data_IF_558312131921
#
_entry.id   IF_558312131921
#
_cell.length_a   1.000
_cell.length_b   1.000
_cell.length_c   1.000
_cell.angle_alpha   90.00
_cell.angle_beta   90.00
_cell.angle_gamma   90.00
#
_symmetry.space_group_name_H-M   'P 1'
#
loop_
_entity.id
_entity.type
_entity.pdbx_description
1 polymer ?
#
# COMPACT_ATOMS: atom_id res chain seq x y z
N UNK A 1 24.53 -42.68 7.79
CA UNK A 1 24.65 -41.09 7.88
C UNK A 1 25.03 -40.17 8.76
N UNK A 2 26.26 -39.38 8.70
CA UNK A 2 26.25 -38.73 10.41
C UNK A 2 25.61 -37.83 10.33
N UNK A 3 25.56 -36.76 11.47
CA UNK A 3 25.07 -35.87 11.69
C UNK A 3 25.46 -34.34 10.85
N UNK A 4 26.33 -34.55 10.58
CA UNK A 4 27.25 -33.30 9.29
C UNK A 4 26.35 -34.06 7.58
N UNK A 5 26.31 -35.24 7.26
CA UNK A 5 25.66 -35.40 5.59
C UNK A 5 24.00 -34.90 5.90
N UNK A 6 23.71 -35.08 7.28
CA UNK A 6 22.14 -34.49 6.96
C UNK A 6 21.98 -32.91 7.02
N UNK A 7 23.03 -32.20 7.54
CA UNK A 7 23.40 -30.94 7.23
C UNK A 7 23.50 -30.04 6.24
N UNK A 8 24.44 -30.77 5.75
CA UNK A 8 24.89 -30.34 3.81
C UNK A 8 23.90 -30.92 2.85
N UNK A 9 23.33 -31.97 3.28
CA UNK A 9 21.99 -32.51 2.10
C UNK A 9 20.56 -31.46 2.91
N UNK A 10 20.43 -30.47 3.57
CA UNK A 10 18.74 -30.06 4.06
C UNK A 10 19.82 -29.08 3.59
N UNK A 11 20.73 -27.88 3.48
CA UNK A 11 21.35 -26.94 3.18
C UNK A 11 20.81 -26.55 1.75
N UNK A 12 21.17 -27.66 0.88
CA UNK A 12 21.40 -27.83 -0.46
C UNK A 12 20.08 -27.85 -1.00
N UNK A 13 18.79 -28.63 -0.31
CA UNK A 13 17.77 -29.09 -0.74
C UNK A 13 17.25 -27.66 0.15
N UNK A 14 17.25 -26.61 1.31
CA UNK A 14 16.82 -25.50 1.22
C UNK A 14 17.11 -24.62 -0.38
N UNK A 15 18.63 -24.23 -0.57
CA UNK A 15 19.27 -23.43 -1.61
C UNK A 15 18.43 -23.84 -3.09
N UNK A 16 17.66 -25.08 -3.20
CA UNK A 16 17.44 -25.24 -4.35
C UNK A 16 15.94 -24.79 -4.10
N UNK A 17 15.13 -25.49 -3.29
CA UNK A 17 13.74 -25.09 -3.13
C UNK A 17 13.61 -23.24 -3.00
N UNK A 18 14.50 -22.67 -2.52
CA UNK A 18 14.68 -21.18 -2.60
C UNK A 18 14.90 -20.52 -4.05
N UNK A 19 15.61 -21.07 -4.90
CA UNK A 19 15.99 -21.01 -6.13
C UNK A 19 14.26 -20.87 -7.08
N UNK A 20 13.47 -22.29 -6.86
CA UNK A 20 12.29 -22.34 -7.51
C UNK A 20 10.89 -21.56 -6.80
N UNK A 21 11.28 -20.83 -5.43
CA UNK A 21 10.41 -19.70 -5.01
C UNK A 21 10.37 -18.71 -5.74
N UNK A 22 11.85 -18.52 -5.43
CA UNK A 22 11.90 -17.34 -6.58
C UNK A 22 12.13 -17.21 -7.98
N UNK A 23 12.25 -18.57 -8.79
CA UNK A 23 11.49 -18.41 -10.15
C UNK A 23 10.16 -18.34 -10.03
N UNK A 24 9.27 -18.96 -9.65
CA UNK A 24 7.60 -18.83 -9.48
C UNK A 24 7.35 -17.16 -9.34
N UNK A 25 8.00 -16.86 -8.27
CA UNK A 25 7.98 -15.31 -7.38
C UNK A 25 7.89 -14.88 -9.20
N UNK A 26 9.17 -14.74 -10.11
CA UNK A 26 9.39 -13.62 -10.56
C UNK A 26 8.49 -13.97 -12.12
N UNK A 27 7.90 -15.66 -12.23
CA UNK A 27 7.31 -15.09 -13.46
C UNK A 27 6.08 -14.92 -13.14
N UNK A 28 5.42 -15.24 -12.08
CA UNK A 28 4.23 -14.51 -11.72
C UNK A 28 3.97 -12.90 -11.45
N UNK A 29 5.08 -12.43 -11.16
CA UNK A 29 4.98 -10.76 -11.17
C UNK A 29 5.45 -10.06 -12.89
N UNK A 30 6.06 -11.19 -13.43
CA UNK A 30 6.36 -11.17 -14.81
C UNK A 30 4.81 -11.14 -16.00
N UNK A 31 3.94 -11.95 -15.43
CA UNK A 31 2.68 -11.87 -15.95
C UNK A 31 1.98 -11.13 -15.63
N UNK A 32 1.87 -10.75 -14.00
CA UNK A 32 1.17 -9.07 -13.59
C UNK A 32 1.84 -8.12 -14.61
N UNK A 33 2.90 -7.83 -14.26
CA UNK A 33 3.72 -6.75 -15.37
C UNK A 33 2.72 -6.60 -16.50
N UNK A 34 3.22 -7.64 -17.17
CA UNK A 34 2.78 -8.30 -18.70
C UNK A 34 0.75 -7.38 -18.75
N UNK A 35 0.28 -8.08 -18.08
CA UNK A 35 -1.18 -7.60 -17.96
C UNK A 35 -1.34 -6.28 -17.38
N UNK A 36 -0.86 -5.90 -16.95
CA UNK A 36 -0.99 -4.62 -16.40
C UNK A 36 -0.52 -3.49 -17.37
N UNK A 37 0.60 -3.32 -17.83
CA UNK A 37 1.19 -2.97 -19.16
C UNK A 37 0.16 -2.64 -20.41
N UNK A 38 -0.03 -3.83 -20.72
CA UNK A 38 -1.58 -4.04 -21.73
C UNK A 38 -2.69 -3.64 -21.20
N UNK A 39 -3.06 -3.44 -20.48
CA UNK A 39 -4.02 -2.77 -19.73
C UNK A 39 -4.03 -1.09 -20.11
N UNK A 40 -2.70 -0.60 -19.58
CA UNK A 40 -2.87 0.57 -19.44
C UNK A 40 -3.10 1.27 -20.99
N UNK A 41 -2.30 0.14 -21.66
CA UNK A 41 -2.09 1.00 -23.06
C UNK A 41 -3.29 0.71 -24.09
N UNK A 42 -3.79 -0.18 -23.57
CA UNK A 42 -5.43 0.17 -23.97
C UNK A 42 -6.59 1.62 -23.27
N UNK A 43 -6.25 1.65 -22.42
CA UNK A 43 -6.88 2.59 -21.03
C UNK A 43 -6.29 3.92 -21.53
N UNK A 44 -4.90 4.15 -22.01
CA UNK A 44 -4.17 5.93 -22.16
C UNK A 44 -5.41 6.56 -22.80
N UNK A 45 -5.76 6.03 -23.90
CA UNK A 45 -6.65 6.69 -24.56
C UNK A 45 -8.22 7.21 -24.68
N UNK A 46 -8.01 6.96 -23.27
CA UNK A 46 -9.65 6.46 -23.01
C UNK A 46 -9.73 7.64 -21.72
N UNK A 47 -11.02 8.16 -21.46
CA UNK A 47 -10.96 8.80 -20.22
C UNK A 47 -11.70 8.04 -19.32
N UNK A 48 -11.25 7.93 -17.80
CA UNK A 48 -11.72 7.18 -17.12
C UNK A 48 -12.99 7.77 -16.70
N UNK A 49 -14.08 7.12 -16.01
CA UNK A 49 -15.28 7.39 -15.46
C UNK A 49 -15.53 7.29 -14.17
N UNK A 50 -14.13 8.06 -13.59
CA UNK A 50 -14.27 7.90 -11.81
C UNK A 50 -14.90 8.92 -11.83
N UNK A 51 -15.69 9.04 -10.39
CA UNK A 51 -16.24 10.15 -9.68
C UNK A 51 -15.07 11.05 -9.58
N UNK A 52 -15.47 12.40 -10.00
CA UNK A 52 -14.54 13.43 -10.07
C UNK A 52 -13.30 13.77 -8.43
N UNK A 53 -12.17 14.17 -8.75
CA UNK A 53 -11.84 14.81 -7.25
C UNK A 53 -12.18 15.58 -6.64
N UNK A 54 -12.32 15.64 -5.55
CA UNK A 54 -12.43 16.88 -5.09
C UNK A 54 -11.60 18.20 -4.16
N UNK A 55 -10.46 17.24 -4.32
CA UNK A 55 -9.30 18.03 -4.53
C UNK A 55 -9.15 19.40 -5.06
N UNK A 56 -9.00 20.60 -4.62
CA UNK A 56 -8.50 22.26 -4.92
C UNK A 56 -7.32 21.86 -5.49
N UNK A 57 -6.64 21.65 -4.69
CA UNK A 57 -5.02 20.94 -5.04
C UNK A 57 -4.77 20.15 -6.31
N UNK A 58 -5.28 18.98 -6.49
CA UNK A 58 -5.57 18.20 -7.63
C UNK A 58 -5.65 18.68 -8.77
N UNK A 59 -6.97 19.40 -8.63
CA UNK A 59 -7.97 19.98 -9.78
C UNK A 59 -6.36 21.59 -10.12
N UNK A 60 -5.76 21.79 -9.47
CA UNK A 60 -5.05 23.23 -9.62
C UNK A 60 -4.01 22.25 -10.21
N UNK A 61 -2.96 20.81 -10.08
CA UNK A 61 -2.38 20.30 -10.98
C UNK A 61 -3.06 19.90 -12.28
N UNK A 62 -3.77 19.40 -12.21
CA UNK A 62 -4.93 19.23 -13.27
C UNK A 62 -4.78 20.79 -14.59
N UNK A 63 -5.47 21.71 -14.11
CA UNK A 63 -5.33 22.67 -14.90
C UNK A 63 -3.62 23.22 -15.39
N UNK A 64 -3.00 22.71 -14.49
CA UNK A 64 -1.66 23.13 -14.56
C UNK A 64 -0.96 22.36 -15.60
N UNK A 65 -1.40 20.79 -15.52
CA UNK A 65 -1.42 19.69 -17.14
C UNK A 65 -2.10 20.45 -18.48
N UNK A 66 -2.62 21.49 -18.02
CA UNK A 66 -3.97 22.21 -19.73
C UNK A 66 -5.02 21.45 -19.64
N UNK A 67 -5.78 20.98 -18.39
CA UNK A 67 -6.69 19.77 -18.60
C UNK A 67 -6.97 19.11 -19.65
N UNK A 68 -5.38 18.23 -19.66
CA UNK A 68 -5.45 17.24 -20.44
C UNK A 68 -5.00 15.84 -19.60
N UNK A 69 -6.31 15.04 -19.83
CA UNK A 69 -6.20 13.83 -19.18
C UNK A 69 -4.76 13.02 -19.47
N UNK A 70 -4.66 12.63 -20.68
CA UNK A 70 -3.60 11.98 -21.42
C UNK A 70 -1.97 12.42 -20.65
N UNK A 71 -1.73 13.87 -20.34
CA UNK A 71 -0.55 14.58 -19.84
C UNK A 71 -0.72 14.14 -18.23
N UNK A 72 -1.82 14.32 -17.33
CA UNK A 72 -2.06 13.73 -16.16
C UNK A 72 -1.41 12.17 -15.99
N UNK A 73 -2.03 11.64 -16.83
CA UNK A 73 -1.92 10.15 -16.66
C UNK A 73 -0.23 9.97 -16.46
N UNK A 74 0.39 10.59 -17.43
CA UNK A 74 1.85 10.04 -17.80
C UNK A 74 2.38 10.54 -16.57
N UNK A 75 2.24 12.12 -16.34
CA UNK A 75 2.98 12.67 -14.96
C UNK A 75 2.39 11.88 -13.39
N UNK A 76 1.60 10.94 -13.59
CA UNK A 76 1.13 10.50 -12.01
C UNK A 76 1.97 9.80 -12.68
N UNK A 77 2.44 8.64 -13.89
CA UNK A 77 2.76 7.05 -13.90
C UNK A 77 4.19 7.17 -13.83
N UNK A 78 5.12 8.44 -13.97
CA UNK A 78 6.37 8.36 -13.85
C UNK A 78 6.59 8.83 -12.58
N UNK A 79 5.80 9.45 -12.14
CA UNK A 79 5.78 10.15 -10.97
C UNK A 79 5.71 8.51 -9.58
N UNK A 80 4.91 7.90 -10.01
CA UNK A 80 5.29 6.93 -9.03
C UNK A 80 5.90 5.55 -9.61
N UNK A 81 6.42 5.38 -10.89
CA UNK A 81 7.37 4.82 -11.18
C UNK A 81 8.83 5.23 -10.13
N UNK A 82 8.52 6.50 -10.14
CA UNK A 82 10.13 7.37 -9.40
C UNK A 82 9.78 6.77 -8.14
N UNK A 83 8.41 7.07 -7.24
CA UNK A 83 8.34 6.83 -5.74
C UNK A 83 8.75 5.27 -5.59
N UNK A 84 8.20 4.01 -6.62
CA UNK A 84 8.28 3.03 -6.13
C UNK A 84 9.95 2.49 -6.59
N UNK A 85 10.44 3.21 -7.69
CA UNK A 85 12.16 2.64 -8.11
C UNK A 85 12.80 3.19 -6.77
N UNK A 86 12.78 4.47 -6.23
CA UNK A 86 13.37 4.85 -5.06
C UNK A 86 13.47 4.11 -3.89
N UNK A 87 12.02 3.35 -3.64
CA UNK A 87 11.80 2.80 -2.09
C UNK A 87 12.18 1.22 -2.40
N UNK A 88 12.28 0.41 -4.05
CA UNK A 88 12.83 -0.93 -4.38
C UNK A 88 13.99 -0.66 -3.96
N UNK A 89 14.94 -0.16 -4.73
CA UNK A 89 16.53 0.61 -4.71
C UNK A 89 16.79 0.44 -3.05
N UNK A 90 16.14 1.03 -2.40
CA UNK A 90 16.51 1.33 -0.87
C UNK A 90 16.50 0.18 -0.13
N UNK A 91 15.20 -0.65 -0.04
CA UNK A 91 14.61 -1.67 0.44
C UNK A 91 15.34 -2.96 0.56
N UNK A 92 15.86 -2.98 -1.27
CA UNK A 92 16.73 -4.56 -1.32
C UNK A 92 18.13 -4.51 -1.38
N UNK A 93 18.59 -3.31 -1.48
CA UNK A 93 20.23 -3.31 -2.06
C UNK A 93 21.22 -2.33 -1.12
N UNK A 94 19.78 -1.05 -0.96
CA UNK A 94 20.97 -0.55 -0.12
C UNK A 94 20.59 -0.49 1.87
N UNK A 95 19.92 -1.23 1.79
CA UNK A 95 19.84 -2.07 3.30
C UNK A 95 20.05 -3.21 3.77
N UNK A 96 21.10 -4.11 2.93
CA UNK A 96 22.24 -5.19 3.16
C UNK A 96 22.23 -5.97 1.94
N UNK A 97 22.15 -5.50 0.97
CA UNK A 97 22.39 -7.16 -0.61
C UNK A 97 23.79 -7.32 -0.83
N UNK A 98 24.52 -7.75 -1.49
CA UNK A 98 25.49 -8.05 -2.07
C UNK A 98 25.36 -7.65 -3.42
N UNK A 99 25.71 -6.59 -3.83
CA UNK A 99 25.26 -6.67 -5.41
C UNK A 99 25.95 -7.48 -6.59
N UNK A 100 24.49 -7.57 -7.19
CA UNK A 100 24.42 -8.45 -8.24
C UNK A 100 25.01 -7.40 -9.52
N UNK A 101 25.55 -7.65 -10.69
CA UNK A 101 25.56 -6.84 -11.86
C UNK A 101 23.79 -6.41 -12.23
N UNK A 102 22.37 -6.86 -12.18
CA UNK A 102 21.54 -6.68 -12.57
C UNK A 102 20.49 -6.13 -11.60
N UNK A 103 21.34 -5.46 -10.22
CA UNK A 103 20.49 -4.24 -9.64
C UNK A 103 19.87 -3.58 -10.48
N UNK A 104 19.67 -2.59 -11.48
CA UNK A 104 19.09 -1.87 -12.14
C UNK A 104 17.86 -3.03 -12.84
N UNK A 105 18.24 -3.71 -13.11
CA UNK A 105 17.10 -4.39 -14.11
C UNK A 105 16.32 -4.93 -12.63
N UNK A 106 16.24 -5.42 -12.15
CA UNK A 106 15.64 -6.14 -10.41
C UNK A 106 15.15 -4.42 -10.29
N UNK A 107 15.15 -3.37 -9.52
CA UNK A 107 14.46 -2.40 -9.54
C UNK A 107 13.48 -1.82 -10.31
N UNK A 108 13.74 -1.45 -11.64
CA UNK A 108 12.68 -1.41 -13.03
C UNK A 108 11.78 -2.84 -12.84
N UNK A 109 12.15 -3.96 -12.95
CA UNK A 109 11.42 -4.81 -12.91
C UNK A 109 10.71 -4.88 -11.55
N UNK A 110 11.00 -4.78 -10.72
CA UNK A 110 9.93 -4.37 -8.69
C UNK A 110 9.52 -3.42 -9.01
N UNK A 111 9.69 -2.16 -9.50
CA UNK A 111 9.08 -0.77 -9.62
C UNK A 111 7.78 -1.06 -10.82
N UNK A 112 8.06 -2.09 -11.53
CA UNK A 112 7.18 -2.07 -12.72
C UNK A 112 5.54 -3.52 -11.91
N UNK A 113 6.56 -4.21 -11.09
CA UNK A 113 5.67 -5.02 -10.53
C UNK A 113 4.61 -4.23 -9.35
N UNK A 114 5.10 -3.30 -8.78
CA UNK A 114 4.25 -2.06 -7.57
C UNK A 114 3.34 -1.94 -8.86
N UNK A 115 3.51 -0.94 -9.93
CA UNK A 115 3.05 -0.15 -10.85
C UNK A 115 1.83 -0.54 -11.30
N UNK A 116 2.07 -1.68 -11.97
CA UNK A 116 0.81 -2.75 -12.80
C UNK A 116 0.20 -3.96 -12.08
N UNK A 117 -0.09 -3.65 -10.09
CA UNK A 117 -0.79 -4.00 -9.76
C UNK A 117 -1.80 -3.56 -9.56
N UNK A 118 -3.51 -4.09 -9.33
CA UNK A 118 -4.67 -3.32 -9.77
C UNK A 118 -5.30 -2.84 -8.59
N UNK A 119 -4.20 -3.05 -6.86
CA UNK A 119 -5.22 -2.71 -5.73
C UNK A 119 -3.89 -1.96 -5.49
N UNK A 120 -2.30 -1.74 -5.56
CA UNK A 120 -0.99 -1.17 -5.25
C UNK A 120 -0.09 -0.15 -5.62
N UNK A 121 -1.06 0.20 -7.61
CA UNK A 121 -0.72 1.55 -7.81
C UNK A 121 -1.54 1.31 -9.22
N UNK A 122 -1.89 2.93 -9.74
CA UNK A 122 -2.14 3.75 -10.43
C UNK A 122 -2.72 3.35 -12.06
N UNK A 123 -2.60 2.03 -12.34
CA UNK A 123 -3.23 1.39 -13.29
C UNK A 123 -4.09 2.59 -14.08
N UNK A 124 -4.81 2.00 -13.19
CA UNK A 124 -6.58 2.54 -13.23
C UNK A 124 -7.17 3.53 -12.45
N UNK A 125 -6.10 4.40 -11.44
CA UNK A 125 -6.52 5.57 -10.55
C UNK A 125 -5.87 6.72 -11.54
N UNK A 126 -4.64 6.63 -11.98
CA UNK A 126 -3.88 7.84 -12.57
C UNK A 126 -4.46 9.31 -12.76
N UNK A 127 -5.68 9.10 -13.18
CA UNK A 127 -6.80 10.43 -13.27
C UNK A 127 -7.02 10.50 -11.81
N UNK A 128 -6.86 9.90 -10.73
CA UNK A 128 -7.04 10.19 -9.51
C UNK A 128 -6.43 11.26 -8.40
N UNK A 129 -6.12 11.69 -7.19
CA UNK A 129 -5.46 12.22 -6.37
C UNK A 129 -4.91 11.15 -5.43
N UNK A 130 -5.79 9.70 -5.35
CA UNK A 130 -5.07 8.47 -4.92
C UNK A 130 -4.17 8.23 -5.29
N UNK A 131 -3.73 7.98 -6.62
CA UNK A 131 -2.37 7.81 -7.28
C UNK A 131 -1.08 8.74 -7.12
N UNK A 132 -1.45 9.76 -6.72
CA UNK A 132 -0.46 10.63 -6.52
C UNK A 132 0.01 10.63 -4.74
N UNK A 133 -1.05 10.26 -4.30
CA UNK A 133 -1.10 10.64 -2.48
C UNK A 133 -0.42 8.98 -1.74
N UNK A 134 -0.68 7.72 -3.14
CA UNK A 134 -0.05 6.54 -3.15
C UNK A 134 1.56 6.60 -3.07
N UNK A 135 1.94 7.48 -4.22
CA UNK A 135 3.34 7.71 -4.55
C UNK A 135 3.88 8.40 -3.44
N UNK A 136 3.57 9.68 -2.77
CA UNK A 136 3.78 10.29 -1.84
C UNK A 136 3.93 9.47 -0.51
N UNK A 137 3.55 8.48 -0.26
CA UNK A 137 3.36 7.41 0.62
C UNK A 137 5.13 6.50 0.68
N UNK A 138 4.74 6.09 -0.27
CA UNK A 138 6.19 5.25 -0.83
C UNK A 138 7.59 6.40 -0.19
N UNK A 139 7.25 7.74 -0.89
CA UNK A 139 8.36 8.93 -0.56
C UNK A 139 8.54 8.88 0.55
N UNK A 140 7.57 9.07 1.81
CA UNK A 140 7.65 9.35 2.71
C UNK A 140 8.21 8.46 4.04
N UNK A 141 7.99 7.19 3.18
CA UNK A 141 8.54 5.88 3.86
C UNK A 141 10.09 5.93 3.30
N UNK A 142 10.15 5.99 1.76
CA UNK A 142 11.78 6.64 1.69
C UNK A 142 12.35 7.22 2.47
N UNK A 143 11.94 8.56 3.35
CA UNK A 143 12.62 8.95 3.97
C UNK A 143 12.80 8.62 5.29
N UNK A 144 12.03 8.39 5.59
CA UNK A 144 11.85 7.31 7.35
C UNK A 144 12.66 6.26 7.13
N UNK A 145 12.28 5.52 6.16
CA UNK A 145 13.45 4.47 6.11
C UNK A 145 15.08 4.66 5.97
N UNK A 146 15.18 5.71 4.76
CA UNK A 146 16.54 6.15 4.87
C UNK A 146 17.45 6.41 6.19
N UNK A 147 16.61 7.26 6.76
CA UNK A 147 17.60 8.15 8.30
C UNK A 147 17.39 6.83 9.24
N UNK A 148 16.84 6.06 9.48
CA UNK A 148 16.24 4.83 10.50
C UNK A 148 17.18 3.50 10.31
N UNK A 149 17.34 3.35 9.02
CA UNK A 149 18.15 1.84 8.58
C UNK A 149 19.50 2.01 7.97
N UNK A 150 19.72 3.28 7.21
CA UNK A 150 21.02 3.89 6.22
C UNK A 150 21.60 4.68 7.37
N UNK A 151 22.47 4.60 7.88
CA UNK A 151 22.69 6.04 9.03
C UNK A 151 24.22 6.19 8.44
N UNK A 152 24.53 5.28 7.66
CA UNK A 152 26.15 5.28 7.17
C UNK A 152 25.74 6.02 6.17
N UNK A 153 24.85 6.54 5.42
CA UNK A 153 24.21 7.87 4.69
C UNK A 153 24.68 8.90 4.94
N UNK A 154 24.44 9.37 6.21
CA UNK A 154 25.11 10.65 6.84
C UNK A 154 25.97 10.66 7.81
N UNK A 155 26.73 12.12 6.95
CA UNK A 155 28.71 11.78 7.57
C UNK A 155 27.70 12.57 9.11
N UNK A 156 29.11 12.31 9.86
CA UNK A 156 29.20 12.95 11.45
C UNK A 156 29.11 14.13 11.53
N UNK A 157 28.69 14.51 12.60
CA UNK A 157 28.55 16.42 12.85
C UNK A 157 27.35 17.04 12.13
N UNK A 158 27.70 18.26 12.12
CA UNK A 158 26.26 19.53 11.49
C UNK A 158 25.84 19.02 10.16
N UNK A 159 27.11 18.77 9.35
CA UNK A 159 26.22 17.94 8.25
C UNK A 159 25.38 16.76 8.30
N UNK A 160 26.03 15.52 9.10
CA UNK A 160 24.84 15.00 9.04
C UNK A 160 23.70 15.43 9.46
N UNK A 161 23.86 16.32 11.02
CA UNK A 161 22.33 16.33 11.23
C UNK A 161 21.14 17.49 10.27
N UNK A 162 21.74 18.37 9.71
CA UNK A 162 21.19 19.24 8.28
C UNK A 162 20.71 17.86 7.29
N UNK A 163 21.48 17.23 6.85
CA UNK A 163 20.95 16.42 5.89
C UNK A 163 19.93 15.28 6.33
N UNK A 164 19.74 14.89 7.51
CA UNK A 164 18.55 13.69 8.47
C UNK A 164 17.67 15.14 8.47
N UNK A 165 17.80 16.52 8.77
CA UNK A 165 16.35 17.57 9.09
C UNK A 165 16.15 17.97 7.74
N UNK A 166 16.63 17.66 6.59
CA UNK A 166 16.60 18.03 5.16
C UNK A 166 15.52 16.75 4.68
N UNK A 167 15.65 15.49 5.05
CA UNK A 167 15.12 14.18 5.21
C UNK A 167 13.27 14.03 5.76
N UNK A 168 13.76 14.37 6.94
CA UNK A 168 12.65 15.09 8.00
C UNK A 168 11.39 15.91 7.36
N UNK A 169 12.10 16.90 6.41
CA UNK A 169 11.43 18.49 6.46
C UNK A 169 10.56 17.63 4.54
N UNK A 170 11.16 17.11 3.91
CA UNK A 170 10.86 15.99 3.14
C UNK A 170 9.70 15.02 3.43
N UNK A 171 9.90 14.45 4.27
CA UNK A 171 9.08 13.64 4.91
C UNK A 171 7.35 14.28 5.17
N UNK A 172 7.52 15.31 5.74
CA UNK A 172 6.74 16.06 6.62
C UNK A 172 5.85 16.83 5.27
N UNK A 173 6.60 17.60 4.50
CA UNK A 173 6.36 17.84 3.07
C UNK A 173 5.26 16.82 2.35
N UNK A 174 5.94 15.95 1.68
CA UNK A 174 4.48 14.76 1.22
C UNK A 174 3.89 14.14 2.49
N UNK A 175 4.01 14.23 3.72
CA UNK A 175 2.91 13.59 4.53
C UNK A 175 1.76 14.99 4.66
N UNK A 176 2.02 16.12 4.52
CA UNK A 176 1.27 17.08 4.42
C UNK A 176 0.68 17.82 2.95
N UNK A 177 0.92 17.24 1.84
CA UNK A 177 0.71 16.89 0.62
C UNK A 177 -0.43 15.91 0.36
N UNK A 178 0.09 14.64 1.08
CA UNK A 178 -0.74 13.56 1.34
C UNK A 178 -2.62 14.17 1.75
N UNK A 179 -2.19 14.92 2.92
CA UNK A 179 -3.33 15.31 3.92
C UNK A 179 -4.42 16.51 3.10
N UNK A 180 -3.66 17.38 2.23
CA UNK A 180 -4.16 18.21 1.58
C UNK A 180 -4.90 17.61 0.42
N UNK A 181 -4.64 16.53 -0.54
CA UNK A 181 -4.98 15.58 -1.55
C UNK A 181 -6.30 14.85 -0.84
N UNK A 182 -5.88 14.56 -0.12
CA UNK A 182 -7.11 13.84 1.08
C UNK A 182 -8.49 14.66 0.79
N UNK A 183 -8.67 15.84 0.56
CA UNK A 183 -9.64 16.93 0.72
C UNK A 183 -10.08 17.37 2.02
N UNK A 184 -9.20 17.04 2.73
CA UNK A 184 -9.55 17.43 4.08
C UNK A 184 -9.37 19.30 4.77
N UNK A 185 -8.58 19.88 3.62
CA UNK A 185 -8.23 21.19 3.55
C UNK A 185 -9.28 21.86 2.67
N UNK A 186 -10.13 21.26 1.47
CA UNK A 186 -10.89 21.91 0.41
C UNK A 186 -12.55 21.63 1.37
N UNK A 187 -12.77 20.93 2.58
CA UNK A 187 -13.74 21.16 3.02
C UNK A 187 -14.18 22.61 2.91
N UNK A 188 -15.53 23.26 2.45
CA UNK A 188 -16.00 23.99 2.62
C UNK A 188 -16.41 24.51 3.64
N UNK A 189 -16.77 25.89 4.24
CA UNK A 189 -17.24 26.46 5.07
C UNK A 189 -18.54 26.12 5.75
N UNK A 190 -19.07 25.47 4.71
CA UNK A 190 -20.88 25.52 4.54
C UNK A 190 -20.87 24.04 5.02
N UNK A 191 -20.01 22.93 4.65
CA UNK A 191 -20.23 21.53 5.30
C UNK A 191 -20.04 21.39 7.22
N UNK A 192 -21.04 20.73 7.27
CA UNK A 192 -21.26 20.99 8.98
C UNK A 192 -20.04 20.23 9.30
N UNK A 193 -19.40 20.57 10.67
CA UNK A 193 -17.78 20.58 10.92
C UNK A 193 -17.61 19.08 11.33
N UNK A 194 -17.31 18.25 11.06
CA UNK A 194 -17.01 16.72 11.09
C UNK A 194 -16.04 16.88 12.30
N UNK A 195 -17.07 16.82 13.50
CA UNK A 195 -16.52 16.72 15.04
C UNK A 195 -16.07 15.33 15.33
N UNK A 196 -15.38 14.68 15.91
CA UNK A 196 -15.20 13.63 16.55
C UNK A 196 -16.67 12.97 17.08
N UNK A 197 -17.24 13.40 17.50
CA UNK A 197 -18.71 13.13 17.63
C UNK A 197 -19.22 12.20 16.51
N UNK A 198 -19.46 13.36 15.49
CA UNK A 198 -20.13 12.97 13.98
C UNK A 198 -19.53 12.24 13.21
N UNK A 199 -18.00 11.72 13.62
CA UNK A 199 -17.61 10.93 13.26
C UNK A 199 -18.00 9.51 13.54
N UNK A 200 -17.92 9.20 15.22
CA UNK A 200 -18.69 8.30 15.81
C UNK A 200 -20.08 7.88 15.83
N UNK A 201 -20.78 9.06 15.54
CA UNK A 201 -22.00 9.52 14.99
C UNK A 201 -22.56 7.85 13.99
N UNK A 202 -21.64 8.57 12.50
CA UNK A 202 -21.67 8.57 11.53
C UNK A 202 -21.23 6.73 11.66
N UNK A 203 -19.79 6.37 12.50
CA UNK A 203 -19.22 5.19 12.48
C UNK A 203 -20.75 4.23 13.30
N UNK A 204 -20.82 4.59 14.52
CA UNK A 204 -21.51 3.64 15.36
C UNK A 204 -23.24 3.42 15.04
N UNK A 205 -23.53 4.56 14.44
CA UNK A 205 -25.52 4.82 14.49
C UNK A 205 -25.93 4.04 12.73
N UNK A 206 -25.00 5.08 11.53
CA UNK A 206 -25.40 4.62 10.42
C UNK A 206 -26.29 3.54 10.20
N UNK A 207 -25.46 2.24 10.22
CA UNK A 207 -25.98 0.78 10.03
C UNK A 207 -27.58 1.10 10.25
N UNK A 208 -27.94 1.15 11.53
CA UNK A 208 -29.06 0.97 12.25
C UNK A 208 -29.87 2.26 12.56
N UNK A 209 -29.67 3.26 11.89
CA UNK A 209 -29.71 4.58 11.94
C UNK A 209 -31.91 4.59 12.50
N UNK A 210 -32.10 4.10 11.39
CA UNK A 210 -33.71 4.35 11.35
C UNK A 210 -34.48 3.44 12.46
N UNK A 211 -33.92 2.29 12.51
CA UNK A 211 -34.20 1.43 13.92
C UNK A 211 -34.20 1.66 15.03
N UNK A 212 -32.78 2.63 15.32
CA UNK A 212 -32.28 3.26 16.31
C UNK A 212 -33.15 4.34 16.74
N UNK A 213 -33.66 5.18 15.43
CA UNK A 213 -34.68 6.21 15.45
C UNK A 213 -35.45 6.53 16.97
N UNK A 214 -36.04 5.23 17.10
CA UNK A 214 -37.40 5.37 18.26
C UNK A 214 -36.62 5.36 19.71
N UNK A 215 -35.71 5.10 19.69
CA UNK A 215 -34.79 5.02 20.99
C UNK A 215 -34.07 6.32 21.33
N UNK A 216 -34.34 7.49 20.45
CA UNK A 216 -33.49 8.90 20.59
C UNK A 216 -34.69 9.80 21.36
N UNK A 217 -33.76 10.38 21.91
CA UNK A 217 -35.10 11.44 22.63
C UNK A 217 -35.83 12.13 21.94
N UNK A 218 -37.15 12.54 22.81
CA UNK A 218 -37.65 13.52 22.21
C UNK A 218 -37.75 14.63 21.30
N UNK A 219 -36.23 15.52 21.79
CA UNK A 219 -36.44 16.63 21.06
C UNK A 219 -35.22 16.29 19.70
N UNK A 220 -34.50 15.02 19.79
CA UNK A 220 -33.64 14.89 19.04
C UNK A 220 -34.29 14.55 17.83
N UNK A 221 -35.48 13.51 18.33
CA UNK A 221 -36.60 13.02 17.04
C UNK A 221 -37.19 14.27 16.95
N UNK A 222 -37.46 15.13 17.38
CA UNK A 222 -38.45 16.68 16.73
C UNK A 222 -37.50 17.13 15.30
N UNK A 223 -36.09 17.20 16.06
CA UNK A 223 -35.17 17.99 15.43
C UNK A 223 -35.04 17.09 14.05
N UNK A 224 -34.73 15.52 14.13
CA UNK A 224 -33.87 14.87 12.82
C UNK A 224 -35.32 14.39 12.19
N UNK A 225 -36.68 14.70 12.80
CA UNK A 225 -37.70 13.21 12.09
C UNK A 225 -38.00 13.63 10.41
N UNK A 226 -37.59 14.58 9.97
CA UNK A 226 -37.76 15.27 8.13
C UNK A 226 -36.44 14.34 7.43
N UNK A 227 -35.36 14.35 8.21
CA UNK A 227 -34.39 14.15 7.96
C UNK A 227 -33.24 12.90 8.15
N UNK A 228 -33.87 11.88 8.99
CA UNK A 228 -33.38 10.70 9.58
C UNK A 228 -33.56 9.51 8.72
N UNK A 229 -34.85 10.04 7.85
CA UNK A 229 -35.15 8.59 6.40
C UNK A 229 -34.28 8.48 5.34
N UNK A 230 -33.91 10.19 4.86
CA UNK A 230 -32.37 10.04 3.80
C UNK A 230 -31.69 9.98 4.64
N UNK A 231 -30.95 10.37 5.38
CA UNK A 231 -29.83 9.73 5.73
C UNK A 231 -29.57 8.42 5.97
N UNK A 232 -30.76 7.56 6.74
CA UNK A 232 -30.63 6.52 6.87
C UNK A 232 -30.20 5.52 5.50
N UNK A 233 -30.45 5.84 4.08
CA UNK A 233 -30.49 5.59 3.40
C UNK A 233 -28.88 5.26 2.62
N UNK A 234 -27.77 6.21 3.02
CA UNK A 234 -26.48 5.84 2.81
C UNK A 234 -25.72 6.55 3.74
N UNK A 235 -24.60 6.19 3.65
CA UNK A 235 -23.53 6.32 4.66
C UNK A 235 -23.11 7.94 4.41
N UNK A 236 -23.35 8.63 3.76
CA UNK A 236 -22.71 9.75 2.83
C UNK A 236 -23.89 11.06 3.46
N UNK A 237 -25.18 10.25 3.40
CA UNK A 237 -26.02 11.00 3.90
C UNK A 237 -26.27 11.39 4.84
N UNK A 238 -25.20 11.05 6.26
CA UNK A 238 -25.51 11.27 7.51
C UNK A 238 -24.80 12.55 7.53
N UNK A 239 -24.41 13.54 6.80
CA UNK A 239 -24.11 14.88 6.16
C UNK A 239 -25.30 15.59 6.86
N UNK A 240 -26.57 15.21 5.86
CA UNK A 240 -27.84 15.84 6.00
C UNK A 240 -28.32 15.65 7.55
N UNK A 241 -28.06 14.79 8.28
CA UNK A 241 -28.32 14.85 9.42
C UNK A 241 -27.81 16.07 10.45
N UNK A 242 -26.35 15.83 10.28
CA UNK A 242 -25.41 16.80 10.79
C UNK A 242 -25.85 18.39 10.22
N UNK A 243 -25.92 18.05 9.14
CA UNK A 243 -26.47 20.58 8.69
C UNK A 243 -27.49 20.22 9.23
N UNK A 244 -28.97 19.56 9.80
CA UNK A 244 -30.04 19.46 10.93
C UNK A 244 -29.91 20.24 11.94
N UNK A 245 -29.27 18.90 12.57
CA UNK A 245 -28.64 18.90 13.93
C UNK A 245 -28.38 20.59 14.00
N UNK A 246 -27.00 20.94 13.39
CA UNK A 246 -26.32 22.34 13.47
C UNK A 246 -27.23 23.64 13.34
N UNK A 247 -28.22 23.59 12.39
CA UNK A 247 -29.32 24.57 11.68
C UNK A 247 -29.93 24.42 13.39
N UNK A 248 -30.65 23.83 13.64
CA UNK A 248 -31.77 23.88 14.45
C UNK A 248 -31.57 23.79 15.63
N UNK A 249 -30.42 23.17 15.91
CA UNK A 249 -30.21 22.99 17.83
C UNK A 249 -28.59 23.99 18.03
N UNK A 250 -28.04 24.38 17.11
CA UNK A 250 -26.98 25.34 16.92
C UNK A 250 -25.41 23.93 17.68
N UNK A 251 -24.63 24.76 17.26
CA UNK A 251 -23.18 23.80 16.71
C UNK A 251 -23.04 22.87 17.80
N UNK A 252 -23.01 23.73 19.35
CA UNK A 252 -22.67 23.07 20.58
C UNK A 252 -23.50 21.85 21.08
N UNK A 253 -24.84 22.03 21.16
CA UNK A 253 -26.11 20.90 21.23
C UNK A 253 -26.06 20.03 20.14
N UNK A 254 -25.48 20.61 18.33
CA UNK A 254 -25.42 19.21 17.74
C UNK A 254 -24.40 18.36 17.99
N UNK A 255 -23.22 18.94 18.54
CA UNK A 255 -21.96 17.39 18.82
C UNK A 255 -22.70 17.00 19.87
N UNK A 256 -23.33 17.52 21.10
CA UNK A 256 -23.86 16.36 22.45
C UNK A 256 -24.91 15.46 21.47
N UNK A 257 -25.66 16.30 20.67
CA UNK A 257 -26.56 15.08 20.15
C UNK A 257 -25.95 14.15 19.04
N UNK A 258 -24.91 14.68 18.61
CA UNK A 258 -24.35 13.16 17.64
C UNK A 258 -23.66 12.16 18.80
N UNK A 259 -23.17 12.90 19.84
CA UNK A 259 -22.51 11.81 20.86
C UNK A 259 -23.49 10.95 21.27
N UNK A 260 -24.98 11.31 21.75
CA UNK A 260 -26.36 10.43 22.24
C UNK A 260 -26.29 9.61 20.90
N UNK A 261 -26.71 10.10 19.54
CA UNK A 261 -26.48 8.98 18.79
C UNK A 261 -25.13 7.70 18.72
N UNK A 262 -24.15 8.14 18.93
CA UNK A 262 -22.97 7.06 18.75
C UNK A 262 -23.17 6.23 20.39
N UNK A 263 -23.67 6.98 21.07
CA UNK A 263 -24.36 6.34 22.54
C UNK A 263 -24.78 4.81 22.46
N UNK A 264 -26.05 5.56 21.65
CA UNK A 264 -27.42 4.48 21.58
C UNK A 264 -27.26 3.56 20.91
N UNK A 265 -26.31 4.09 19.07
CA UNK A 265 -25.62 2.70 18.67
C UNK A 265 -24.93 1.61 19.38
N UNK A 266 -23.92 2.19 19.40
CA UNK A 266 -22.73 1.41 20.68
C UNK A 266 -23.68 0.41 22.17
N UNK A 267 -24.54 0.99 22.67
CA UNK A 267 -25.18 0.64 23.66
C UNK A 267 -26.00 -0.84 23.31
N UNK A 268 -26.75 -0.43 21.63
CA UNK A 268 -27.79 -1.67 21.30
C UNK A 268 -26.68 -2.41 20.29
N UNK A 269 -25.70 -1.60 19.81
CA UNK A 269 -25.15 -2.96 18.47
C UNK A 269 -24.08 -2.87 18.38
N UNK A 270 -23.45 -2.59 19.78
CA UNK A 270 -21.61 -2.78 20.24
C UNK A 270 -21.01 -4.18 19.80
N UNK A 271 -21.52 -5.28 20.00
CA UNK A 271 -20.87 -6.59 19.39
C UNK A 271 -21.18 -6.59 17.48
N UNK A 272 -22.03 -5.76 17.14
CA UNK A 272 -22.00 -6.02 15.40
C UNK A 272 -21.06 -4.71 14.92
N UNK A 273 -20.98 -3.51 15.52
CA UNK A 273 -20.14 -2.35 15.63
C UNK A 273 -18.81 -2.98 15.19
N UNK A 274 -18.26 -3.63 16.18
CA UNK A 274 -16.65 -4.05 16.97
C UNK A 274 -16.71 -5.05 15.38
N UNK A 275 -17.24 -6.30 14.89
CA UNK A 275 -17.33 -7.42 14.00
C UNK A 275 -16.78 -6.71 12.70
N UNK A 276 -17.98 -5.10 12.13
CA UNK A 276 -17.78 -3.91 11.35
C UNK A 276 -16.46 -3.99 11.15
N UNK A 277 -16.08 -3.04 12.45
CA UNK A 277 -14.85 -2.75 12.43
C UNK A 277 -13.72 -3.86 12.10
N UNK A 278 -13.81 -4.82 12.61
CA UNK A 278 -12.87 -6.09 12.14
C UNK A 278 -13.02 -6.32 10.96
N UNK A 279 -13.95 -6.48 10.39
CA UNK A 279 -13.77 -6.83 8.62
C UNK A 279 -13.62 -5.53 7.87
N UNK A 280 -13.63 -3.98 8.07
CA UNK A 280 -13.06 -2.94 7.50
C UNK A 280 -11.54 -3.27 7.59
N UNK A 281 -10.98 -3.30 9.19
CA UNK A 281 -9.48 -3.73 8.95
C UNK A 281 -9.19 -4.74 8.41
N UNK A 282 -9.70 -5.90 8.03
CA UNK A 282 -9.04 -7.12 6.56
C UNK A 282 -9.14 -6.23 5.85
N UNK A 283 -10.27 -6.10 5.35
CA UNK A 283 -10.99 -5.49 3.69
C UNK A 283 -9.67 -4.35 3.82
N UNK A 284 -9.08 -3.22 4.19
CA UNK A 284 -8.36 -2.42 4.34
C UNK A 284 -6.78 -2.81 4.06
N UNK A 285 -6.59 -4.22 5.26
CA UNK A 285 -5.11 -4.83 4.86
C UNK A 285 -5.19 -5.61 4.08
N UNK A 286 -6.26 -6.14 3.42
CA UNK A 286 -5.74 -6.95 2.49
C UNK A 286 -6.92 -7.43 1.84
N UNK A 287 -7.12 -6.36 0.65
CA UNK A 287 -7.90 -6.32 -0.57
C UNK A 287 -8.36 -7.13 -1.14
N UNK A 288 -7.07 -7.77 -1.98
CA UNK A 288 -7.62 -8.53 -2.57
C UNK A 288 -7.82 -9.82 -2.58
N UNK A 289 -7.81 -10.36 -1.25
CA UNK A 289 -8.78 -11.83 -0.54
C UNK A 289 -9.97 -11.31 -0.61
N UNK A 290 -10.71 -10.34 -0.05
CA UNK A 290 -11.80 -9.61 0.49
C UNK A 290 -13.02 -9.29 -0.88
N UNK A 291 -12.22 -8.73 -2.08
CA UNK A 291 -12.45 -8.53 -3.39
C UNK A 291 -13.71 -8.99 -3.93
N UNK A 292 -13.34 -10.53 -3.76
CA UNK A 292 -14.31 -11.47 -4.33
C UNK A 292 -15.59 -11.64 -3.83
N UNK A 293 -15.22 -11.83 -2.31
CA UNK A 293 -16.30 -11.51 -1.75
C UNK A 293 -17.52 -10.45 -1.44
N UNK A 294 -16.54 -9.11 -1.50
CA UNK A 294 -17.55 -8.56 -2.11
C UNK A 294 -17.80 -7.65 -3.36
N UNK A 295 -17.76 -8.63 -4.37
CA UNK A 295 -18.21 -8.46 -5.66
C UNK A 295 -19.68 -9.73 -5.92
N UNK A 296 -19.58 -10.16 -4.89
CA UNK A 296 -20.63 -11.89 -4.61
C UNK A 296 -21.51 -11.43 -3.74
N UNK A 297 -21.24 -9.90 -3.33
CA UNK A 297 -22.13 -9.27 -2.26
C UNK A 297 -22.44 -10.24 -1.16
N UNK A 298 -21.21 -10.71 -0.32
CA UNK A 298 -21.40 -11.30 0.62
C UNK A 298 -20.99 -11.30 1.48
N UNK A 299 -20.36 -9.99 1.46
CA UNK A 299 -19.90 -8.57 2.54
C UNK A 299 -20.43 -7.49 2.62
N UNK A 300 -20.50 -6.86 3.48
CA UNK A 300 -20.70 -5.27 4.00
C UNK A 300 -20.26 -4.49 2.40
N UNK A 301 -21.54 -3.89 2.76
CA UNK A 301 -21.62 -2.61 1.36
C UNK A 301 -20.00 -1.89 1.43
N UNK A 302 -19.76 -1.32 0.08
CA UNK A 302 -18.57 -1.01 -0.41
C UNK A 302 -18.44 -0.04 -1.73
N UNK A 303 -17.69 0.89 -2.06
CA UNK A 303 -17.59 1.47 -3.20
C UNK A 303 -17.10 0.12 -4.13
N UNK A 304 -16.25 -0.91 -3.91
CA UNK A 304 -15.61 -2.05 -4.61
C UNK A 304 -16.35 -1.72 -6.01
N UNK A 305 -17.60 -2.33 -5.92
CA UNK A 305 -18.41 -2.61 -7.43
C UNK A 305 -18.24 -1.62 -8.53
N UNK A 306 -18.76 -0.43 -7.44
CA UNK A 306 -19.04 1.08 -8.48
C UNK A 306 -17.38 0.78 -9.49
N UNK A 307 -16.24 0.99 -8.55
CA UNK A 307 -15.10 1.58 -9.05
C UNK A 307 -14.54 0.51 -9.53
N UNK A 308 -14.90 -0.75 -10.03
CA UNK A 308 -14.45 -2.11 -10.61
C UNK A 308 -15.28 -1.94 -11.70
N UNK A 309 -16.94 -1.27 -11.69
CA UNK A 309 -17.29 -0.90 -12.93
C UNK A 309 -16.71 -0.03 -13.95
N UNK A 310 -16.88 1.14 -13.03
CA UNK A 310 -15.59 2.02 -13.85
C UNK A 310 -13.96 1.48 -14.46
N UNK A 311 -13.87 0.23 -14.02
CA UNK A 311 -12.46 -0.25 -14.53
C UNK A 311 -12.48 -0.97 -15.50
N UNK A 312 -14.11 -1.62 -15.75
CA UNK A 312 -14.42 -2.18 -16.68
C UNK A 312 -15.04 -1.42 -18.35
N UNK A 313 -15.45 -0.30 -18.26
CA UNK A 313 -16.01 0.44 -19.47
C UNK A 313 -15.50 0.38 -20.18
N UNK A 314 -14.26 -0.11 -20.55
CA UNK A 314 -13.34 -0.15 -22.07
C UNK A 314 -12.89 -1.87 -22.45
N UNK A 315 -12.76 -2.72 -21.60
CA UNK A 315 -12.25 -3.81 -21.34
C UNK A 315 -12.82 -4.75 -20.39
N UNK A 316 -14.19 -5.52 -20.76
CA UNK A 316 -14.49 -5.83 -18.98
C UNK A 316 -14.23 -7.19 -19.58
N UNK A 317 -13.89 -8.20 -20.20
CA UNK A 317 -13.41 -9.07 -20.06
C UNK A 317 -12.02 -9.22 -20.01
N UNK A 318 -11.27 -8.60 -20.04
CA UNK A 318 -9.63 -7.98 -20.22
C UNK A 318 -9.38 -8.00 -18.56
N UNK A 319 -10.22 -6.95 -18.18
CA UNK A 319 -10.24 -6.56 -16.86
C UNK A 319 -10.45 -7.60 -15.36
N UNK A 320 -11.73 -8.08 -15.61
CA UNK A 320 -11.84 -9.15 -15.25
C UNK A 320 -10.42 -10.88 -14.72
N UNK A 321 -10.15 -10.93 -15.92
CA UNK A 321 -8.83 -11.83 -15.95
C UNK A 321 -7.77 -11.31 -15.33
N UNK A 322 -7.70 -9.93 -15.84
CA UNK A 322 -6.12 -8.99 -14.96
C UNK A 322 -6.81 -9.02 -13.21
N UNK A 323 -7.74 -8.20 -12.95
CA UNK A 323 -8.04 -8.47 -11.69
C UNK A 323 -7.85 -9.67 -10.62
N UNK A 324 -8.72 -10.81 -11.58
CA UNK A 324 -9.08 -12.47 -10.93
C UNK A 324 -7.46 -12.75 -11.03
N UNK A 325 -6.48 -12.78 -12.14
CA UNK A 325 -5.13 -13.15 -11.80
C UNK A 325 -3.96 -12.47 -10.59
N UNK A 326 -4.72 -11.19 -10.80
CA UNK A 326 -4.07 -10.24 -9.51
C UNK A 326 -4.60 -10.75 -8.01
N UNK A 327 -5.62 -10.95 -7.52
CA UNK A 327 -6.03 -11.44 -6.74
C UNK A 327 -5.76 -13.30 -5.82
N UNK A 328 -5.66 -13.52 -6.71
CA UNK A 328 -5.55 -14.96 -6.83
C UNK A 328 -3.72 -14.81 -7.26
N UNK A 329 -2.64 -14.12 -7.75
CA UNK A 329 -1.59 -14.19 -7.63
C UNK A 329 -0.87 -13.62 -6.37
N UNK A 330 -1.90 -12.49 -5.43
CA UNK A 330 -1.49 -11.88 -4.55
C UNK A 330 -1.38 -13.03 -3.04
N UNK A 331 -2.43 -13.82 -3.01
CA UNK A 331 -2.28 -14.99 -2.23
C UNK A 331 -0.80 -16.24 -2.42
N UNK A 332 -1.13 -16.37 -3.60
CA UNK A 332 0.27 -16.87 -4.38
C UNK A 332 1.71 -16.49 -3.55
N UNK A 333 1.74 -15.30 -4.11
CA UNK A 333 2.98 -14.25 -3.63
C UNK A 333 3.32 -14.20 -1.94
N UNK A 334 2.49 -13.91 -1.45
CA UNK A 334 2.36 -14.25 0.00
C UNK A 334 2.60 -15.43 0.29
N UNK A 335 1.99 -16.35 0.39
CA UNK A 335 2.54 -17.74 0.68
C UNK A 335 4.19 -18.12 0.11
N UNK A 336 4.31 -17.71 -1.05
CA UNK A 336 5.64 -17.89 -1.12
C UNK A 336 6.41 -17.12 -0.83
N UNK A 337 6.48 -16.08 -0.19
CA UNK A 337 7.00 -14.71 0.41
C UNK A 337 7.53 -15.40 2.05
N UNK A 338 6.44 -15.71 2.60
CA UNK A 338 6.22 -16.52 3.83
C UNK A 338 6.88 -17.74 3.61
N UNK A 339 6.86 -18.63 2.74
CA UNK A 339 7.98 -19.52 2.54
C UNK A 339 9.36 -19.38 2.58
N UNK A 340 9.88 -18.28 1.72
CA UNK A 340 11.06 -17.32 1.74
C UNK A 340 11.27 -17.30 3.20
N UNK A 341 10.98 -16.21 3.46
CA UNK A 341 11.30 -15.81 5.31
C UNK A 341 11.43 -16.86 5.70
N UNK A 342 10.83 -18.30 6.00
CA UNK A 342 11.20 -19.53 6.90
C UNK A 342 12.04 -19.93 6.00
N UNK A 343 12.64 -20.17 4.60
CA UNK A 343 13.55 -20.70 4.34
C UNK A 343 14.95 -20.06 4.74
N UNK A 344 14.85 -18.82 4.84
CA UNK A 344 15.96 -17.87 5.32
C UNK A 344 16.19 -18.17 6.31
N UNK A 345 15.44 -18.27 7.45
CA UNK A 345 15.85 -18.21 8.71
C UNK A 345 16.70 -20.09 9.18
N UNK A 346 16.38 -21.19 8.64
CA UNK A 346 17.16 -22.07 8.14
C UNK A 346 18.33 -21.99 7.97
N UNK A 347 18.63 -21.02 6.83
CA UNK A 347 19.84 -20.85 5.70
C UNK A 347 21.06 -19.70 6.73
N UNK A 348 20.51 -18.87 7.14
CA UNK A 348 21.46 -17.73 7.60
C UNK A 348 20.83 -18.10 9.27
N UNK A 349 22.26 -18.25 9.71
CA UNK A 349 22.26 -18.13 10.97
C UNK A 349 22.61 -16.19 11.41
N UNK A 350 21.72 -15.69 11.17
CA UNK A 350 21.63 -13.91 11.39
C UNK A 350 20.13 -14.09 11.61
N UNK A 351 20.82 -13.96 12.98
CA UNK A 351 19.86 -13.09 14.23
C UNK A 351 19.59 -11.67 13.45
N UNK A 352 18.22 -11.95 12.92
CA UNK A 352 17.60 -10.20 12.61
C UNK A 352 18.31 -9.72 12.54
N UNK A 353 18.93 -8.68 11.50
CA UNK A 353 19.39 -7.67 11.90
C UNK A 353 18.75 -6.73 12.65
N UNK A 354 19.00 -6.26 13.66
CA UNK A 354 17.99 -5.19 14.33
C UNK A 354 17.43 -4.11 13.37
N UNK A 355 18.11 -3.40 12.76
CA UNK A 355 17.74 -2.48 11.54
C UNK A 355 16.48 -3.42 10.59
N UNK A 356 16.48 -4.19 10.00
CA UNK A 356 16.02 -5.08 9.59
C UNK A 356 14.52 -5.34 10.15
N UNK A 357 14.13 -5.81 11.70
CA UNK A 357 13.08 -5.65 12.32
C UNK A 357 12.25 -4.23 12.55
N UNK A 358 13.54 -3.13 12.61
CA UNK A 358 13.03 -1.63 12.66
C UNK A 358 12.05 -1.14 11.46
N UNK A 359 13.06 -2.11 10.75
CA UNK A 359 12.44 -1.16 9.31
C UNK A 359 10.91 -2.13 8.64
N UNK A 360 10.65 -3.31 9.28
CA UNK A 360 9.45 -4.53 9.39
C UNK A 360 8.83 -3.35 9.83
N UNK A 361 8.95 -3.31 11.34
CA UNK A 361 7.99 -2.52 12.55
C UNK A 361 7.85 -0.91 11.65
N UNK A 362 8.79 -0.40 11.02
CA UNK A 362 7.73 0.82 10.74
C UNK A 362 7.08 1.06 9.65
N UNK A 363 6.98 -0.11 8.41
CA UNK A 363 5.92 -0.28 7.90
C UNK A 363 5.07 -0.98 8.16
N UNK A 364 4.77 -1.46 8.78
CA UNK A 364 3.52 -2.23 9.76
C UNK A 364 3.01 -0.81 10.88
N UNK A 365 3.96 0.00 11.40
CA UNK A 365 3.24 0.81 12.19
C UNK A 365 2.30 1.70 11.50
N UNK A 366 2.97 2.13 10.09
CA UNK A 366 2.76 3.19 9.02
C UNK A 366 1.20 2.44 8.31
N UNK A 367 1.24 1.13 7.87
CA UNK A 367 -0.18 0.48 7.82
C UNK A 367 -1.02 0.07 8.88
N UNK A 368 -0.56 -0.46 9.69
CA UNK A 368 -1.61 -0.25 11.30
C UNK A 368 -2.37 1.31 11.35
N UNK A 369 -1.34 2.25 11.24
CA UNK A 369 -2.21 3.85 11.84
C UNK A 369 -3.35 4.17 10.52
N UNK A 370 -2.52 3.89 9.22
CA UNK A 370 -3.49 3.94 7.74
C UNK A 370 -4.97 2.91 8.38
N UNK A 371 -4.22 2.27 8.01
CA UNK A 371 -6.38 0.76 8.21
C UNK A 371 -6.63 1.12 9.31
N UNK A 372 -6.39 1.59 10.53
CA UNK A 372 -6.78 1.97 11.50
C UNK A 372 -7.80 3.21 11.47
N UNK A 373 -7.11 4.81 10.51
CA UNK A 373 -7.73 5.78 10.20
C UNK A 373 -8.90 5.59 9.16
N UNK A 374 -8.56 4.59 8.05
CA UNK A 374 -9.78 4.19 7.19
C UNK A 374 -10.87 3.37 7.93
N UNK A 375 -10.93 2.73 8.83
CA UNK A 375 -11.64 1.84 9.32
C UNK A 375 -12.20 2.57 10.41
N UNK A 376 -11.89 4.02 10.67
CA UNK A 376 -12.62 4.26 12.09
C UNK A 376 -12.85 5.64 10.68
N UNK A 377 -12.60 5.79 9.75
CA UNK A 377 -13.34 6.76 8.69
C UNK A 377 -14.02 6.39 7.44
N UNK A 378 -15.35 5.80 8.05
CA UNK A 378 -16.47 5.98 6.89
C UNK A 378 -17.26 5.19 7.77
N UNK A 379 -18.70 5.49 7.65
CA UNK A 379 -19.89 4.41 8.39
C UNK A 379 -19.37 2.70 8.15
N UNK A 380 -18.66 2.21 7.82
CA UNK A 380 -18.55 0.87 7.07
C UNK A 380 -18.94 0.68 5.63
N UNK A 381 -18.30 1.78 5.10
CA UNK A 381 -18.40 1.84 3.29
C UNK A 381 -16.57 1.73 2.86
N UNK A 382 -16.08 0.50 2.91
CA UNK A 382 -14.74 0.48 2.61
C UNK A 382 -14.91 0.88 0.56
N UNK A 383 -13.29 1.64 0.50
CA UNK A 383 -13.09 2.00 -0.59
C UNK A 383 -11.68 1.34 -0.81
N UNK A 384 -11.79 0.36 -1.59
CA UNK A 384 -10.66 -0.16 -1.92
C UNK A 384 -8.88 0.94 -2.48
N UNK A 385 -9.49 1.97 -3.29
CA UNK A 385 -8.97 3.46 -3.39
C UNK A 385 -7.92 3.47 -2.49
N UNK A 386 -8.15 3.56 -1.40
CA UNK A 386 -7.46 4.17 -0.14
C UNK A 386 -6.42 2.60 0.26
N UNK A 387 -6.12 1.79 -0.35
CA UNK A 387 -5.75 0.58 0.22
C UNK A 387 -4.46 0.72 -0.38
N UNK A 388 -4.17 1.12 -1.54
CA UNK A 388 -2.72 1.19 -2.41
C UNK A 388 -2.31 1.09 -1.86
N UNK A 389 -1.23 2.42 -0.21
CA UNK A 389 -0.48 1.96 0.51
C UNK A 389 0.03 0.49 1.06
N UNK A 390 -1.44 0.39 1.65
CA UNK A 390 -0.93 -1.26 2.15
C UNK A 390 -0.94 -2.39 1.16
N UNK A 391 -1.58 -2.28 0.18
CA UNK A 391 -1.57 -3.51 -0.96
C UNK A 391 0.57 -3.24 -1.54
N UNK A 392 1.05 -2.35 -1.44
CA UNK A 392 2.28 -2.14 -2.20
C UNK A 392 3.14 -2.38 -0.78
N UNK A 393 3.10 -2.18 0.22
CA UNK A 393 3.72 -2.77 1.40
C UNK A 393 4.18 -3.84 1.16
N UNK A 394 2.48 -4.97 1.44
CA UNK A 394 2.65 -6.74 0.93
C UNK A 394 3.66 -6.82 -0.17
N UNK A 395 3.42 -6.47 -1.48
CA UNK A 395 4.58 -6.74 -2.56
C UNK A 395 5.71 -6.36 -2.29
N UNK A 396 5.92 -5.30 -1.72
CA UNK A 396 7.29 -4.55 -1.64
C UNK A 396 7.91 -5.55 -0.41
N UNK A 397 7.48 -5.98 0.41
CA UNK A 397 7.59 -7.29 1.53
C UNK A 397 7.97 -8.75 0.37
N UNK A 398 7.42 -8.72 -0.30
CA UNK A 398 7.89 -10.65 -1.45
C UNK A 398 8.81 -9.76 -2.26
N UNK A 399 9.10 -9.08 -2.73
CA UNK A 399 9.95 -8.46 -3.36
C UNK A 399 11.42 -8.51 -2.73
N UNK A 400 11.31 -7.66 -1.18
CA UNK A 400 12.56 -8.05 -0.58
C UNK A 400 12.66 -9.51 -0.59
N UNK A 401 12.04 -10.45 0.09
CA UNK A 401 12.47 -11.46 -0.03
C UNK A 401 13.18 -12.92 -1.13
N UNK A 402 12.57 -11.95 -2.13
CA UNK A 402 13.54 -12.60 -3.67
C UNK A 402 14.95 -11.78 -3.39
N UNK A 403 15.19 -10.89 -3.16
CA UNK A 403 16.63 -10.30 -2.76
C UNK A 403 17.10 -11.11 -1.81
N UNK A 404 16.35 -11.07 -0.75
CA UNK A 404 17.76 -11.75 0.36
C UNK A 404 18.63 -12.72 0.48
N UNK A 405 18.80 -13.47 -0.47
CA UNK A 405 19.24 -15.03 -0.87
C UNK A 405 20.97 -15.03 -1.62
N UNK A 406 21.25 -14.04 -2.49
CA UNK A 406 21.85 -14.50 -3.65
C UNK A 406 23.25 -13.89 -3.08
N UNK A 407 23.73 -14.12 -1.71
CA UNK A 407 25.30 -14.36 -1.48
C UNK A 407 26.01 -15.44 -0.65
N UNK A 408 25.92 -16.11 -1.57
CA UNK A 408 26.59 -17.46 -1.41
C UNK A 408 26.73 -18.05 -2.25
N UNK A 409 27.45 -17.59 -3.77
CA UNK A 409 27.69 -18.95 -4.43
C UNK A 409 28.56 -18.60 -5.95
N UNK A 410 29.76 -17.54 -5.71
CA UNK A 410 30.55 -17.50 -6.51
C UNK A 410 32.62 -17.03 -6.21
N UNK A 411 32.32 -17.08 -5.09
CA UNK A 411 34.17 -17.42 -4.45
C UNK A 411 34.81 -18.56 -3.71
N UNK A 412 34.46 -19.67 -4.09
CA UNK A 412 35.01 -21.18 -3.71
C UNK A 412 35.38 -21.94 -5.39
N UNK A 413 35.63 -21.48 -6.31
CA UNK A 413 35.44 -22.61 -7.13
C UNK A 413 36.99 -21.91 -8.08
N UNK A 414 37.29 -20.75 -7.75
CA UNK A 414 38.93 -20.24 -8.37
C UNK A 414 40.04 -20.23 -7.31
N UNK A 415 40.07 -20.52 -6.17
CA UNK A 415 41.32 -20.89 -5.25
C UNK A 415 41.49 -22.63 -5.00
N UNK A 416 41.67 -23.09 -6.20
CA UNK A 416 42.18 -24.33 -5.98
C UNK A 416 42.45 -25.27 -7.15
N UNK A 417 43.88 -24.69 -7.86
CA UNK A 417 44.03 -25.66 -8.98
C UNK A 417 44.72 -24.56 -10.12
N UNK A 418 46.28 -24.14 -9.12
CA UNK A 418 47.59 -24.10 -9.91
C UNK A 418 48.68 -23.80 -8.13
N UNK A 419 49.20 -25.11 -8.12
CA UNK A 419 50.65 -25.06 -7.63
C UNK A 419 51.12 -24.57 -8.57
N UNK A 420 52.54 -23.77 -8.39
CA UNK A 420 53.64 -23.79 -9.12
C UNK A 420 54.31 -25.12 -9.41
N UNK A 421 54.60 -25.64 -10.51
CA UNK A 421 55.61 -26.79 -10.75
C UNK A 421 56.74 -26.15 -11.25
N UNK A 422 57.60 -26.31 -10.20
CA UNK A 422 59.49 -25.96 -10.50
C UNK A 422 60.41 -25.40 -11.53
N UNK A 423 61.03 -24.75 -10.86
CA UNK A 423 62.20 -24.12 -11.89
C UNK A 423 63.36 -25.39 -12.44
N UNK A 424 64.02 -25.42 -13.57
CA UNK A 424 65.13 -25.75 -13.65
C UNK A 424 65.35 -25.34 -15.25
N UNK A 425 66.76 -24.27 -15.59
CA UNK A 425 67.76 -24.37 -16.17
C UNK A 425 68.15 -24.72 -17.64
N UNK A 426 68.55 -23.94 -18.42
CA UNK A 426 69.75 -24.68 -19.24
C UNK A 426 69.80 -23.09 -20.52
N UNK A 427 71.22 -22.41 -20.20
CA UNK A 427 72.24 -22.50 -20.45
C UNK A 427 72.80 -22.46 -22.01
N UNK A 428 73.35 -21.64 -21.91
CA UNK A 428 74.18 -21.17 -22.86
C UNK A 428 74.54 -20.88 -24.30
N UNK A 429 74.74 -19.95 -25.30
CA UNK A 429 75.84 -19.74 -26.10
C UNK A 429 75.14 -19.54 -27.67
N UNK A 430 75.19 -19.24 -28.91
CA UNK A 430 76.35 -18.24 -29.48
C UNK A 430 76.07 -17.06 -29.78
N UNK A 431 76.85 -16.24 -30.01
CA UNK A 431 77.24 -15.19 -31.03
C UNK A 431 77.00 -15.32 -32.39
N UNK A 432 76.80 -14.65 -33.57
CA UNK A 432 77.35 -13.78 -34.37
C UNK A 432 76.39 -12.45 -34.55
#
# INVERSE_FOLDING_TARGET
>A
MTAGDVKGVLKKAVLHISAVIKGILFTGFSIQILMGIYWMGCHYLQVQDFAEADSVLYLWIFRLTGENPQIMFLVQLLFAFYAAYRFVDLLCFRSGGSCPGYRKLYVVWGSLAILTFPFAMQCHLALQPFSLMGSLFLLTLSFFYEMIVCPQGFPGGKKGLRRKAGFLTAAVLCAGFMTILSGVADRQEEEPECSLASAMASRMAWPDLWSDFEYWPEDLREIAGDVVWQASLSADNMKILFAALEERAGREAAGEYCRQIAEIGWRYHSSDIIHRICWDMLGYTMTPFVFRQQMEGVLFDSYTGSNYEAMQMHMPVYTKRYVEYSCWWFGCCLVLAVGLAILHIFTVRRLSDKRSVLAGGVCILAAGVLVTALAMRGAGRMDYRYTIAVNELWLLWALRQMCGGAGISRGKAESAGSEPICAAEAGGQSEV
#
